data_IF_785937147954
#
_entry.id   IF_785937147954
#
_cell.length_a   1.000
_cell.length_b   1.000
_cell.length_c   1.000
_cell.angle_alpha   90.00
_cell.angle_beta   90.00
_cell.angle_gamma   90.00
#
_symmetry.space_group_name_H-M   'P 1'
#
loop_
_entity.id
_entity.type
_entity.pdbx_description
1 polymer ?
#
# COMPACT_ATOMS: atom_id res chain seq x y z
N UNK A 1 16.32 13.66 10.50
CA UNK A 1 15.61 14.34 10.32
C UNK A 1 15.90 15.00 8.24
N UNK A 2 17.16 14.83 8.28
CA UNK A 2 17.59 15.46 7.14
C UNK A 2 17.65 14.70 5.76
N UNK A 3 16.38 13.96 5.78
CA UNK A 3 16.52 13.32 4.72
C UNK A 3 15.53 12.63 3.80
N UNK A 4 14.29 14.06 4.03
CA UNK A 4 13.12 14.11 3.37
C UNK A 4 12.84 14.88 2.62
N UNK A 5 12.78 14.88 1.26
CA UNK A 5 12.88 15.87 0.12
C UNK A 5 10.96 16.71 0.24
N UNK A 6 10.63 17.73 0.05
CA UNK A 6 9.75 18.19 -0.24
C UNK A 6 9.29 18.62 -1.54
N UNK A 7 8.05 18.60 -2.25
CA UNK A 7 7.65 19.02 -3.56
C UNK A 7 5.72 19.57 -3.45
N UNK A 8 5.95 20.41 -3.23
CA UNK A 8 4.63 21.70 -3.79
C UNK A 8 4.36 21.01 -5.40
N UNK A 9 3.51 20.80 -5.79
CA UNK A 9 2.62 20.26 -6.87
C UNK A 9 1.39 20.93 -7.45
N UNK A 10 1.07 22.01 -6.52
CA UNK A 10 -0.30 22.13 -7.14
C UNK A 10 -1.67 21.85 -7.64
N UNK A 11 -1.39 20.46 -6.84
CA UNK A 11 -2.85 19.52 -6.61
C UNK A 11 -2.66 18.79 -5.73
N UNK A 12 -3.88 18.27 -4.79
CA UNK A 12 -3.63 17.44 -3.83
C UNK A 12 -3.49 16.10 -4.11
N UNK A 13 -2.94 15.03 -3.61
CA UNK A 13 -2.30 13.81 -4.01
C UNK A 13 -3.16 12.75 -3.21
N UNK A 14 -3.64 12.08 -4.03
CA UNK A 14 -4.65 10.94 -3.46
C UNK A 14 -4.11 9.47 -3.32
N UNK A 15 -2.95 9.81 -4.30
CA UNK A 15 -2.61 8.19 -4.43
C UNK A 15 -1.26 8.58 -4.58
N UNK A 16 0.26 7.70 -4.28
CA UNK A 16 1.01 7.92 -5.02
C UNK A 16 1.65 6.21 -4.64
N UNK A 17 2.80 5.82 -5.98
CA UNK A 17 2.85 4.35 -5.92
C UNK A 17 4.08 4.73 -6.54
N UNK A 18 5.46 3.83 -6.40
CA UNK A 18 6.41 3.91 -7.03
C UNK A 18 6.43 2.74 -7.78
N UNK A 19 6.93 3.13 -9.07
CA UNK A 19 7.27 1.88 -9.89
C UNK A 19 7.94 0.62 -9.43
N UNK A 20 7.35 -0.80 -9.51
CA UNK A 20 8.23 -1.63 -9.56
C UNK A 20 9.44 -1.57 -10.07
N UNK A 21 10.59 -2.08 -9.35
CA UNK A 21 12.18 -2.42 -9.57
C UNK A 21 12.18 -3.83 -10.15
N UNK A 22 12.53 -4.74 -11.37
CA UNK A 22 13.03 -5.95 -11.34
C UNK A 22 13.77 -6.37 -10.40
N UNK A 23 13.86 -7.78 -9.36
CA UNK A 23 14.26 -8.17 -8.21
C UNK A 23 15.99 -8.07 -8.64
N UNK A 24 15.86 -8.42 -10.19
CA UNK A 24 17.34 -8.66 -10.54
C UNK A 24 18.39 -6.61 -10.62
N UNK A 25 17.68 -5.64 -10.54
CA UNK A 25 17.82 -4.91 -10.82
C UNK A 25 19.07 -4.31 -9.23
N UNK A 26 19.92 -3.47 -9.02
CA UNK A 26 20.51 -2.67 -8.15
C UNK A 26 20.17 -2.00 -7.63
N UNK A 27 19.30 -0.72 -8.58
CA UNK A 27 19.08 0.27 -8.36
C UNK A 27 17.84 0.92 -7.30
N UNK A 28 17.98 1.65 -6.76
CA UNK A 28 16.56 2.05 -6.53
C UNK A 28 15.96 2.12 -6.85
N UNK A 29 14.59 2.50 -6.53
CA UNK A 29 13.42 2.71 -6.88
C UNK A 29 13.64 4.20 -7.48
N UNK A 30 13.18 4.71 -8.64
CA UNK A 30 13.49 6.47 -9.41
C UNK A 30 12.57 6.69 -9.51
N UNK A 31 11.12 6.52 -9.96
CA UNK A 31 10.04 6.73 -11.08
C UNK A 31 9.34 6.50 -9.74
N UNK A 32 8.18 7.23 -9.98
CA UNK A 32 6.73 6.88 -9.03
C UNK A 32 5.49 7.74 -10.00
N UNK A 33 4.22 7.05 -9.69
CA UNK A 33 3.48 7.72 -9.82
C UNK A 33 2.45 8.68 -9.47
N UNK A 34 1.70 9.71 -9.67
CA UNK A 34 0.82 10.06 -8.72
C UNK A 34 -1.04 10.45 -9.06
N UNK A 35 -1.98 10.00 -7.95
CA UNK A 35 -3.20 10.36 -8.73
C UNK A 35 -3.68 11.79 -8.01
N UNK A 36 -4.42 12.89 -8.80
CA UNK A 36 -4.84 13.79 -8.03
C UNK A 36 -6.16 13.82 -7.77
N UNK A 37 -6.60 14.79 -6.69
CA UNK A 37 -7.86 14.29 -6.38
C UNK A 37 -8.68 15.84 -5.84
N UNK A 38 -10.00 16.55 -6.00
CA UNK A 38 -10.74 17.56 -5.06
C UNK A 38 -10.03 18.88 -6.09
N UNK A 39 -9.63 18.56 -7.47
CA UNK A 39 -9.45 19.56 -8.08
C UNK A 39 -10.15 19.50 -9.85
N UNK A 40 -10.64 21.09 -10.36
CA UNK A 40 -11.55 20.97 -11.43
C UNK A 40 -10.82 20.08 -12.52
N UNK A 41 -9.96 19.82 -12.82
CA UNK A 41 -8.93 19.36 -13.80
C UNK A 41 -7.87 17.90 -12.93
N UNK A 42 -8.17 17.08 -12.62
CA UNK A 42 -7.50 15.92 -11.96
C UNK A 42 -6.46 15.22 -13.35
N UNK A 43 -5.53 14.88 -12.81
CA UNK A 43 -4.41 13.93 -13.28
C UNK A 43 -3.97 12.87 -12.90
N UNK A 44 -2.98 12.15 -13.71
CA UNK A 44 -2.47 11.10 -13.37
C UNK A 44 -1.02 11.30 -13.83
N UNK A 45 0.23 11.64 -13.17
CA UNK A 45 1.27 12.02 -13.33
C UNK A 45 2.22 10.97 -12.98
N UNK A 46 3.41 11.11 -13.70
CA UNK A 46 4.84 10.42 -13.41
C UNK A 46 6.19 10.81 -13.54
N UNK A 47 6.21 10.89 -12.62
CA UNK A 47 8.01 11.55 -11.79
C UNK A 47 9.19 10.94 -11.92
N UNK A 48 9.97 11.43 -12.11
CA UNK A 48 10.99 10.69 -11.32
C UNK A 48 12.00 11.61 -10.34
N UNK A 49 13.14 10.76 -9.50
CA UNK A 49 13.91 11.25 -8.77
C UNK A 49 15.38 11.32 -8.77
N UNK A 50 16.17 11.98 -9.03
CA UNK A 50 17.70 12.05 -9.47
C UNK A 50 18.10 11.14 -8.74
N UNK A 51 19.05 9.67 -8.99
CA UNK A 51 20.44 9.93 -8.22
C UNK A 51 21.46 10.53 -7.45
N UNK A 52 21.60 9.86 -6.45
CA UNK A 52 22.38 10.59 -5.53
C UNK A 52 23.98 10.81 -6.25
N UNK A 53 24.28 11.44 -6.52
CA UNK A 53 25.51 11.18 -6.97
C UNK A 53 26.37 11.91 -8.39
N UNK A 54 25.07 12.41 -9.43
CA UNK A 54 24.86 13.15 -9.93
C UNK A 54 24.61 15.08 -10.30
N UNK A 55 25.84 15.44 -10.18
CA UNK A 55 25.87 16.30 -10.02
C UNK A 55 25.71 17.51 -11.71
N UNK A 56 24.35 17.93 -11.68
CA UNK A 56 24.57 18.65 -13.18
C UNK A 56 24.94 19.45 -12.58
N UNK A 57 25.08 20.65 -13.69
CA UNK A 57 25.71 22.35 -13.36
C UNK A 57 24.80 23.20 -13.03
N UNK A 58 23.37 22.70 -12.74
CA UNK A 58 21.96 23.09 -12.72
C UNK A 58 21.76 23.18 -11.29
N UNK A 59 21.28 24.17 -10.64
CA UNK A 59 21.20 24.31 -9.23
C UNK A 59 20.02 23.79 -8.44
N UNK A 60 19.41 22.36 -9.29
CA UNK A 60 18.01 21.46 -9.23
C UNK A 60 19.02 20.72 -7.78
N UNK A 61 17.64 20.77 -6.48
CA UNK A 61 18.42 20.01 -5.50
C UNK A 61 18.44 18.95 -5.58
N UNK A 62 19.38 18.01 -5.16
CA UNK A 62 19.82 16.71 -5.37
C UNK A 62 18.39 15.95 -4.64
N UNK A 63 17.67 14.80 -5.22
CA UNK A 63 16.73 14.26 -4.35
C UNK A 63 15.36 15.21 -4.80
N UNK A 64 14.96 16.36 -5.45
CA UNK A 64 14.21 16.63 -5.53
C UNK A 64 12.91 16.23 -6.84
N UNK A 65 11.60 15.55 -6.93
CA UNK A 65 11.19 14.95 -7.78
C UNK A 65 10.56 15.74 -9.32
N UNK A 66 11.17 15.22 -10.23
CA UNK A 66 10.62 15.74 -11.55
C UNK A 66 9.26 15.31 -12.54
N UNK A 67 8.48 15.96 -12.47
CA UNK A 67 7.82 15.68 -13.47
C UNK A 67 8.28 15.38 -14.80
N UNK A 68 7.96 13.72 -15.12
CA UNK A 68 7.91 13.55 -16.76
C UNK A 68 7.12 13.79 -17.66
N UNK A 69 5.73 13.08 -17.34
CA UNK A 69 4.73 13.35 -18.32
C UNK A 69 3.61 13.49 -17.33
N UNK A 70 2.32 13.81 -17.61
CA UNK A 70 1.05 13.73 -16.86
C UNK A 70 -0.12 13.75 -17.74
N UNK A 71 -0.99 13.29 -17.50
CA UNK A 71 -2.59 13.04 -18.56
C UNK A 71 -3.58 13.34 -17.51
N UNK A 72 -4.73 14.15 -18.15
CA UNK A 72 -5.78 14.24 -17.28
C UNK A 72 -6.88 13.15 -17.25
N UNK A 73 -7.02 13.14 -15.86
CA UNK A 73 -8.22 11.90 -15.47
C UNK A 73 -9.80 12.51 -15.28
N UNK A 74 -10.32 12.04 -15.57
CA UNK A 74 -11.92 12.04 -15.27
C UNK A 74 -12.45 12.03 -13.82
N UNK A 75 -12.47 12.64 -13.19
CA UNK A 75 -13.32 12.17 -12.00
C UNK A 75 -11.77 12.38 -10.92
N UNK A 76 -12.18 12.00 -9.67
CA UNK A 76 -10.69 11.89 -8.56
C UNK A 76 -10.42 10.98 -9.14
N UNK A 77 -9.01 10.53 -8.61
CA UNK A 77 -8.44 9.44 -8.80
C UNK A 77 -8.39 8.43 -7.62
N UNK A 78 -9.41 7.91 -7.07
CA UNK A 78 -9.44 7.32 -5.58
C UNK A 78 -8.27 6.41 -5.40
N UNK A 79 -7.62 5.35 -6.52
CA UNK A 79 -6.97 4.36 -6.24
C UNK A 79 -5.79 4.47 -7.40
N UNK A 80 -4.66 4.11 -6.67
CA UNK A 80 -3.56 3.90 -8.18
C UNK A 80 -2.63 2.52 -7.80
N UNK A 81 -2.25 1.86 -8.90
CA UNK A 81 -1.19 0.91 -8.86
C UNK A 81 -0.62 0.84 -10.29
N UNK A 82 0.70 0.07 -10.12
CA UNK A 82 1.17 -0.09 -11.23
C UNK A 82 1.30 -1.28 -11.61
N UNK A 83 0.72 -1.76 -12.69
CA UNK A 83 0.41 -3.54 -12.90
C UNK A 83 1.58 -4.36 -13.22
N UNK A 84 2.79 -2.86 -14.07
CA UNK A 84 3.94 -4.04 -14.22
C UNK A 84 5.08 -2.32 -14.42
N UNK A 85 6.04 -2.53 -14.84
CA UNK A 85 6.64 -1.38 -15.49
C UNK A 85 6.01 0.03 -16.23
N UNK A 86 5.42 -0.63 -16.87
CA UNK A 86 4.73 0.57 -18.08
C UNK A 86 3.38 0.82 -18.16
N UNK A 87 2.69 0.09 -17.24
CA UNK A 87 1.27 -0.10 -17.02
C UNK A 87 0.71 0.66 -15.71
N UNK A 88 0.02 1.45 -15.79
CA UNK A 88 -0.58 2.17 -14.47
C UNK A 88 -2.30 1.99 -14.41
N UNK A 89 -2.86 1.51 -13.37
CA UNK A 89 -4.26 1.41 -13.42
C UNK A 89 -4.67 2.33 -12.37
N UNK A 90 -5.67 3.14 -12.74
CA UNK A 90 -6.36 4.29 -11.66
C UNK A 90 -7.79 3.72 -11.89
N UNK A 91 -8.15 4.09 -10.39
CA UNK A 91 -10.30 4.25 -10.21
C UNK A 91 -10.22 5.31 -9.91
N UNK A 92 -11.72 5.38 -10.90
CA UNK A 92 -11.97 6.81 -10.73
C UNK A 92 -13.24 7.23 -10.01
N UNK A 93 -13.53 8.18 -9.26
CA UNK A 93 -14.86 8.66 -8.75
C UNK A 93 -16.43 8.44 -9.64
N UNK A 94 -15.75 8.62 -11.21
CA UNK A 94 -17.11 8.19 -11.92
C UNK A 94 -17.23 6.24 -11.96
N UNK A 95 -16.70 5.98 -11.48
CA UNK A 95 -16.61 4.50 -11.44
C UNK A 95 -15.60 3.61 -12.60
N UNK A 96 -15.30 4.45 -13.35
CA UNK A 96 -14.16 3.98 -14.51
C UNK A 96 -13.11 3.38 -14.08
N UNK A 97 -12.56 2.27 -14.50
CA UNK A 97 -11.14 1.46 -14.30
C UNK A 97 -10.57 1.93 -15.70
N UNK A 98 -9.39 2.22 -15.47
CA UNK A 98 -8.71 2.92 -16.69
C UNK A 98 -7.32 2.30 -16.42
N UNK A 99 -6.32 1.60 -17.55
CA UNK A 99 -4.97 1.57 -17.54
C UNK A 99 -4.37 2.70 -18.60
N UNK A 100 -3.55 2.92 -17.89
CA UNK A 100 -2.48 3.82 -18.51
C UNK A 100 -1.23 3.25 -19.17
N UNK A 101 -0.52 3.67 -20.32
CA UNK A 101 0.60 3.01 -20.44
C UNK A 101 1.69 4.43 -20.75
N UNK A 102 2.71 3.92 -19.45
CA UNK A 102 3.97 5.44 -19.63
C UNK A 102 4.87 4.80 -20.67
N UNK A 103 4.82 5.54 -21.75
CA UNK A 103 6.26 5.45 -23.02
C UNK A 103 7.52 6.36 -22.63
N UNK A 104 8.72 5.56 -22.29
CA UNK A 104 9.33 6.13 -21.15
C UNK A 104 10.72 6.71 -22.42
N UNK A 105 10.21 6.74 -23.69
CA UNK A 105 10.85 6.93 -24.99
C UNK A 105 11.66 8.73 -24.77
N UNK A 106 12.66 8.81 -24.75
CA UNK A 106 13.03 10.18 -24.34
C UNK A 106 13.08 11.47 -25.30
N UNK A 107 12.27 11.11 -26.35
CA UNK A 107 12.15 12.18 -27.28
C UNK A 107 10.24 12.25 -27.28
N UNK A 108 9.69 11.43 -26.83
CA UNK A 108 8.08 11.42 -26.00
C UNK A 108 7.72 10.96 -25.68
N UNK A 109 8.11 11.17 -24.19
CA UNK A 109 8.03 10.73 -22.98
C UNK A 109 6.26 11.01 -22.83
N UNK A 110 5.70 10.23 -22.25
CA UNK A 110 4.19 10.51 -22.52
C UNK A 110 3.23 9.32 -21.87
N UNK A 111 2.19 9.62 -21.54
CA UNK A 111 1.36 8.79 -20.42
C UNK A 111 -0.19 8.78 -21.90
N UNK A 112 -0.58 7.55 -21.94
CA UNK A 112 -1.70 7.48 -23.13
C UNK A 112 -2.41 6.29 -21.99
N UNK A 113 -3.96 6.63 -22.41
CA UNK A 113 -4.78 5.51 -22.52
C UNK A 113 -4.89 4.55 -23.03
N UNK A 114 -4.34 3.17 -22.31
CA UNK A 114 -4.28 1.65 -22.91
C UNK A 114 -5.91 1.19 -23.27
N UNK A 115 -6.85 1.25 -22.11
CA UNK A 115 -7.80 1.06 -22.24
C UNK A 115 -8.93 1.03 -20.93
N UNK A 116 -10.14 1.72 -21.12
CA UNK A 116 -10.86 1.56 -20.15
C UNK A 116 -12.45 0.86 -19.91
N UNK A 117 -12.53 0.61 -18.74
CA UNK A 117 -14.06 0.06 -18.30
C UNK A 117 -15.08 1.39 -17.39
N UNK A 118 -15.44 1.83 -18.17
CA UNK A 118 -16.17 3.50 -17.61
C UNK A 118 -17.16 3.14 -17.27
N UNK A 119 -17.92 2.25 -16.80
CA UNK A 119 -18.81 1.40 -16.28
C UNK A 119 -18.98 0.38 -15.70
N UNK A 120 -17.60 0.04 -14.85
CA UNK A 120 -17.23 -1.03 -14.45
C UNK A 120 -17.49 -1.03 -12.94
N UNK A 121 -17.79 0.09 -12.29
CA UNK A 121 -19.15 0.15 -10.55
C UNK A 121 -19.87 1.42 -11.16
N UNK A 122 -21.13 0.87 -10.83
CA UNK A 122 -22.77 1.69 -11.04
C UNK A 122 -23.61 1.30 -9.94
N UNK A 123 -24.85 2.51 -10.17
CA UNK A 123 -26.18 1.89 -9.59
C UNK A 123 -27.01 1.88 -10.97
N UNK A 124 -28.15 1.26 -10.64
CA UNK A 124 -29.22 1.56 -11.79
C UNK A 124 -29.53 2.40 -12.89
N UNK A 125 -28.72 3.43 -12.19
CA UNK A 125 -29.31 5.04 -12.45
C UNK A 125 -28.16 6.27 -12.76
N UNK A 126 -27.09 5.48 -12.17
CA UNK A 126 -25.94 6.96 -11.47
C UNK A 126 -24.74 5.77 -11.58
N UNK A 127 -23.78 6.41 -12.12
CA UNK A 127 -22.03 5.91 -11.47
C UNK A 127 -21.91 5.72 -10.30
N UNK A 128 -21.68 4.81 -9.80
CA UNK A 128 -20.45 4.52 -8.56
C UNK A 128 -19.39 4.27 -8.59
N UNK A 129 -18.68 5.18 -7.79
CA UNK A 129 -16.82 5.46 -7.65
C UNK A 129 -16.44 3.75 -7.50
N UNK A 130 -15.55 3.62 -8.09
CA UNK A 130 -14.03 2.52 -7.72
C UNK A 130 -13.28 3.02 -7.10
N UNK A 131 -13.75 2.37 -5.44
CA UNK A 131 -13.12 2.54 -4.40
C UNK A 131 -11.52 2.31 -4.47
N UNK A 132 -11.14 1.20 -4.77
CA UNK A 132 -9.83 -0.07 -4.83
C UNK A 132 -9.70 -0.55 -5.97
N UNK A 133 -8.26 -0.73 -6.46
CA UNK A 133 -8.11 -1.74 -7.73
C UNK A 133 -6.96 -2.26 -6.87
N UNK A 134 -6.61 -3.71 -7.33
CA UNK A 134 -5.27 -4.43 -7.17
C UNK A 134 -4.97 -5.09 -8.11
N UNK A 135 -3.29 -5.21 -8.44
CA UNK A 135 -2.92 -6.28 -9.72
C UNK A 135 -2.09 -7.26 -9.21
N UNK A 136 -2.18 -8.27 -9.76
CA UNK A 136 -1.31 -9.45 -9.86
C UNK A 136 -1.71 -10.15 -10.91
N UNK A 137 -0.13 -9.38 -12.31
CA UNK A 137 -0.15 -9.55 -13.76
C UNK A 137 -0.39 -11.20 -13.97
N UNK A 138 -1.45 -11.34 -15.10
CA UNK A 138 -1.99 -10.22 -16.12
C UNK A 138 -3.93 -10.01 -15.57
N UNK A 139 -4.07 -10.22 -13.96
CA UNK A 139 -4.94 -10.19 -13.30
C UNK A 139 -5.28 -8.92 -12.86
N UNK A 140 -6.65 -8.30 -12.69
CA UNK A 140 -6.46 -6.63 -11.92
C UNK A 140 -8.07 -7.26 -11.17
N UNK A 141 -8.18 -6.72 -10.15
CA UNK A 141 -9.60 -6.53 -9.29
C UNK A 141 -9.81 -4.87 -8.86
N UNK A 142 -11.15 -4.85 -9.23
CA UNK A 142 -11.93 -3.60 -8.77
C UNK A 142 -12.77 -3.96 -7.73
N UNK A 143 -13.41 -2.80 -7.19
CA UNK A 143 -14.41 -2.68 -5.89
C UNK A 143 -14.85 -1.41 -5.89
N UNK A 144 -15.95 -1.25 -5.15
CA UNK A 144 -16.66 -0.26 -5.55
C UNK A 144 -17.99 -0.14 -4.52
N UNK A 145 -18.26 1.33 -4.72
CA UNK A 145 -19.83 1.58 -3.43
C UNK A 145 -20.98 1.01 -3.99
N UNK A 146 -21.14 0.35 -5.12
CA UNK A 146 -22.14 -0.57 -5.75
C UNK A 146 -22.04 -2.05 -4.99
N UNK A 147 -21.08 -2.30 -3.97
CA UNK A 147 -21.13 -3.36 -3.77
C UNK A 147 -20.55 -4.59 -5.01
N UNK A 148 -19.73 -4.43 -5.81
CA UNK A 148 -19.39 -5.03 -6.56
C UNK A 148 -17.89 -5.39 -6.65
N UNK A 149 -17.67 -6.78 -6.93
CA UNK A 149 -16.34 -6.84 -7.25
C UNK A 149 -15.89 -7.65 -8.43
N UNK A 150 -15.15 -6.79 -9.36
CA UNK A 150 -15.36 -7.31 -10.63
C UNK A 150 -13.61 -7.54 -10.90
N UNK A 151 -13.66 -9.15 -11.36
CA UNK A 151 -11.86 -9.32 -12.14
C UNK A 151 -11.89 -9.24 -13.24
N UNK A 152 -11.01 -8.70 -13.59
CA UNK A 152 -10.40 -8.23 -14.90
C UNK A 152 -9.19 -9.29 -15.39
N UNK A 153 -8.98 -9.93 -17.05
CA UNK A 153 -7.83 -10.64 -17.24
C UNK A 153 -7.32 -8.81 -18.67
N UNK A 154 -6.24 -7.82 -18.54
CA UNK A 154 -5.63 -7.23 -18.68
C UNK A 154 -5.60 -7.74 -19.80
N UNK A 155 -4.76 -8.37 -20.67
CA UNK A 155 -4.36 -9.43 -22.04
C UNK A 155 -5.35 -9.08 -22.49
N UNK A 156 -6.66 -9.70 -21.97
CA UNK A 156 -7.83 -10.31 -23.23
C UNK A 156 -8.41 -9.11 -23.00
N UNK A 157 -8.60 -7.74 -22.11
CA UNK A 157 -9.56 -6.40 -22.24
C UNK A 157 -10.72 -6.96 -21.54
N UNK A 158 -10.89 -8.10 -20.92
CA UNK A 158 -12.12 -8.81 -20.34
C UNK A 158 -12.81 -9.12 -18.76
N UNK A 159 -13.55 -8.69 -18.82
CA UNK A 159 -14.41 -9.21 -17.21
C UNK A 159 -14.49 -10.48 -17.52
N UNK A 160 -13.03 -10.90 -16.60
CA UNK A 160 -13.46 -12.61 -16.20
C UNK A 160 -14.93 -13.06 -14.97
N UNK A 161 -15.06 -12.10 -14.55
CA UNK A 161 -15.99 -12.22 -13.37
C UNK A 161 -16.90 -10.82 -12.92
N UNK A 162 -17.52 -11.30 -12.40
CA UNK A 162 -18.28 -10.19 -11.70
C UNK A 162 -18.82 -10.89 -10.07
N UNK A 163 -18.78 -10.55 -9.16
CA UNK A 163 -19.44 -10.20 -8.00
C UNK A 163 -20.53 -9.76 -7.43
N UNK A 164 -21.97 -9.65 -8.35
CA UNK A 164 -22.69 -8.72 -7.93
C UNK A 164 -23.48 -8.56 -6.96
N UNK A 165 -23.51 -7.59 -6.02
CA UNK A 165 -24.10 -7.33 -4.81
C UNK A 165 -23.33 -8.25 -3.12
N UNK A 166 -22.10 -8.19 -3.64
CA UNK A 166 -21.06 -8.78 -3.07
C UNK A 166 -21.15 -8.37 -1.29
N UNK A 167 -21.17 -7.31 -1.31
CA UNK A 167 -21.83 -6.48 0.23
C UNK A 167 -22.60 -5.23 -0.27
N UNK A 168 -23.99 -5.11 1.18
CA UNK A 168 -24.81 -4.18 0.96
C UNK A 168 -24.53 -2.99 1.39
N UNK A 169 -23.07 -2.75 2.11
CA UNK A 169 -22.39 -1.91 2.43
C UNK A 169 -21.31 -1.38 1.40
N UNK A 170 -20.49 0.51 1.59
CA UNK A 170 -19.64 0.67 0.32
C UNK A 170 -18.10 -0.29 1.18
N UNK A 171 -17.56 -0.72 -0.28
CA UNK A 171 -16.77 -1.55 0.19
C UNK A 171 -15.12 -0.51 0.01
N UNK A 172 -14.10 -0.08 0.55
CA UNK A 172 -13.67 0.62 0.74
C UNK A 172 -11.81 0.35 -0.12
N UNK A 173 -11.53 -0.78 0.63
CA UNK A 173 -10.30 -1.72 0.05
C UNK A 173 -10.38 -3.25 -0.20
N UNK A 174 -9.39 -3.19 -1.11
CA UNK A 174 -9.12 -5.12 -1.39
C UNK A 174 -7.84 -5.37 -1.40
N UNK A 175 -7.36 -6.84 -1.22
CA UNK A 175 -6.26 -6.93 -1.09
C UNK A 175 -6.24 -8.60 -1.68
N UNK A 176 -5.34 -8.80 -2.45
CA UNK A 176 -4.92 -10.52 -3.02
C UNK A 176 -4.33 -10.86 -1.45
N UNK A 177 -5.35 -12.03 -1.16
CA UNK A 177 -4.37 -13.06 0.07
C UNK A 177 -4.03 -14.35 -0.82
N UNK A 178 -4.60 -14.45 -2.03
CA UNK A 178 -3.92 -15.90 -2.94
C UNK A 178 -4.49 -15.22 -4.65
N UNK A 179 -3.70 -16.20 -5.35
CA UNK A 179 -3.52 -15.82 -6.58
C UNK A 179 -5.35 -15.58 -7.35
N UNK A 180 -6.26 -16.40 -6.59
CA UNK A 180 -7.66 -16.39 -6.95
C UNK A 180 -8.31 -16.44 -5.71
N UNK A 181 -8.22 -15.40 -4.93
CA UNK A 181 -9.14 -15.18 -3.45
C UNK A 181 -8.39 -13.79 -3.48
N UNK A 182 -9.40 -12.90 -2.90
CA UNK A 182 -8.96 -11.47 -2.32
C UNK A 182 -9.71 -11.46 -0.92
N UNK A 183 -9.26 -10.12 -0.46
CA UNK A 183 -10.31 -9.73 0.70
C UNK A 183 -10.04 -8.03 0.91
N UNK A 184 -11.48 -7.87 1.03
CA UNK A 184 -12.20 -6.73 1.15
C UNK A 184 -12.85 -6.26 2.45
N UNK A 185 -12.43 -4.54 2.62
CA UNK A 185 -13.30 -3.95 3.71
C UNK A 185 -13.97 -3.15 3.69
N UNK A 186 -15.13 -3.22 4.32
CA UNK A 186 -16.10 -2.11 4.28
C UNK A 186 -16.32 -1.04 5.46
N UNK A 187 -17.25 -0.50 4.85
CA UNK A 187 -17.63 0.96 5.82
C UNK A 187 -18.19 0.30 7.04
N UNK A 188 -18.91 -0.91 7.55
CA UNK A 188 -19.04 -1.30 8.74
C UNK A 188 -17.95 -2.19 9.38
N UNK A 189 -17.09 -2.00 9.15
CA UNK A 189 -16.05 -3.13 10.56
C UNK A 189 -15.89 -4.52 9.58
N UNK A 190 -16.17 -4.86 8.73
CA UNK A 190 -16.02 -6.39 8.24
C UNK A 190 -15.04 -6.47 7.54
N UNK A 191 -14.08 -7.52 7.54
CA UNK A 191 -13.37 -8.23 6.09
C UNK A 191 -13.88 -9.45 5.65
N UNK A 192 -14.16 -9.58 4.03
CA UNK A 192 -14.81 -10.33 3.97
C UNK A 192 -13.91 -11.55 2.82
N UNK A 193 -13.79 -12.44 2.78
CA UNK A 193 -12.97 -13.47 2.02
C UNK A 193 -14.17 -13.61 1.06
N UNK A 194 -13.07 -13.34 -0.58
CA UNK A 194 -13.62 -14.15 -1.67
C UNK A 194 -12.64 -14.94 -2.25
N UNK A 195 -13.51 -16.34 -3.14
CA UNK A 195 -12.94 -17.06 -3.64
C UNK A 195 -13.11 -17.18 -5.44
N UNK A 196 -12.60 -16.77 -6.35
CA UNK A 196 -13.10 -16.66 -7.45
C UNK A 196 -13.79 -17.81 -8.20
N UNK A 197 -13.41 -18.89 -7.42
CA UNK A 197 -13.61 -20.28 -8.21
C UNK A 197 -15.09 -20.87 -7.80
N UNK A 198 -15.42 -20.44 -6.50
CA UNK A 198 -16.92 -20.07 -6.18
C UNK A 198 -17.99 -19.77 -7.37
N UNK A 199 -18.86 -20.98 -7.40
CA UNK A 199 -19.83 -19.97 -7.92
C UNK A 199 -20.74 -19.22 -7.59
N UNK A 200 -21.17 -19.25 -6.01
CA UNK A 200 -21.96 -18.31 -5.25
C UNK A 200 -21.64 -16.73 -5.30
N UNK A 201 -22.00 -15.80 -4.92
CA UNK A 201 -21.64 -14.57 -4.20
C UNK A 201 -21.41 -13.97 -3.05
N UNK A 202 -21.70 -15.24 -2.38
CA UNK A 202 -21.63 -14.97 -1.02
C UNK A 202 -19.92 -15.36 -0.39
N UNK A 203 -19.64 -14.32 0.77
CA UNK A 203 -18.23 -14.68 1.30
C UNK A 203 -17.97 -15.89 1.60
N UNK A 204 -16.50 -16.40 1.37
CA UNK A 204 -16.23 -17.83 2.02
C UNK A 204 -15.51 -17.89 3.47
N UNK A 205 -15.88 -16.74 3.74
CA UNK A 205 -15.35 -16.43 5.40
C UNK A 205 -15.90 -14.57 5.76
N UNK A 206 -16.26 -14.11 6.90
CA UNK A 206 -16.57 -12.63 7.33
C UNK A 206 -15.50 -12.35 8.38
N UNK A 207 -14.56 -11.43 8.95
CA UNK A 207 -14.62 -11.11 10.37
C UNK A 207 -14.73 -9.92 10.54
N UNK A 208 -14.60 -9.78 11.77
CA UNK A 208 -15.59 -8.27 12.18
C UNK A 208 -14.93 -7.95 13.17
N UNK A 209 -14.42 -6.73 13.82
CA UNK A 209 -14.35 -6.45 15.72
C UNK A 209 -15.70 -6.76 16.20
N UNK A 210 -15.69 -7.25 17.49
CA UNK A 210 -16.88 -7.63 17.99
C UNK A 210 -17.65 -6.37 18.81
N UNK A 211 -18.80 -5.74 18.52
CA UNK A 211 -18.69 -4.55 19.17
C UNK A 211 -19.33 -3.28 18.28
N UNK A 212 -18.19 -2.03 18.16
CA UNK A 212 -18.85 -0.69 17.29
C UNK A 212 -18.15 -1.72 15.76
N UNK A 213 -18.96 -0.69 15.05
CA UNK A 213 -18.98 -0.95 13.55
C UNK A 213 -18.16 0.28 12.96
N UNK A 214 -16.80 0.34 13.23
CA UNK A 214 -16.46 1.36 12.57
C UNK A 214 -16.07 0.98 11.38
N UNK A 215 -16.15 1.75 10.24
CA UNK A 215 -15.34 1.83 8.75
C UNK A 215 -14.11 1.36 8.70
N UNK A 216 -13.67 0.22 8.10
CA UNK A 216 -12.24 0.07 7.43
C UNK A 216 -11.88 0.72 5.97
N UNK A 217 -10.87 1.39 6.09
CA UNK A 217 -10.51 1.83 5.25
C UNK A 217 -9.37 1.66 4.39
N UNK A 218 -8.33 0.61 4.68
CA UNK A 218 -7.57 0.56 4.02
C UNK A 218 -7.21 -1.31 4.40
N UNK A 219 -6.08 -1.92 3.87
CA UNK A 219 -6.06 -3.53 3.99
C UNK A 219 -4.72 -3.93 3.27
N UNK A 220 -3.85 -4.28 3.92
CA UNK A 220 -2.60 -4.87 3.11
C UNK A 220 -2.45 -6.30 3.76
N UNK A 221 -1.75 -6.96 2.71
CA UNK A 221 -1.58 -8.41 3.46
C UNK A 221 -0.12 -8.72 3.57
N UNK A 222 0.25 -9.21 4.26
CA UNK A 222 2.01 -9.48 4.59
C UNK A 222 2.63 -9.99 3.90
N UNK A 223 3.31 -9.91 3.16
CA UNK A 223 3.99 -10.50 1.75
C UNK A 223 4.53 -11.86 2.19
N UNK A 224 4.97 -12.46 3.17
CA UNK A 224 5.67 -13.24 3.07
C UNK A 224 4.64 -14.96 3.32
N UNK A 225 3.54 -14.23 4.14
CA UNK A 225 2.73 -14.69 5.61
C UNK A 225 1.24 -14.37 5.20
N UNK A 226 0.54 -15.01 3.90
CA UNK A 226 -0.73 -15.11 3.09
C UNK A 226 -1.78 -15.07 4.19
N UNK A 227 -1.49 -15.53 5.12
CA UNK A 227 -2.67 -15.55 6.32
C UNK A 227 -2.74 -14.32 7.49
N UNK A 228 -1.45 -13.30 7.38
CA UNK A 228 -1.59 -12.25 7.74
C UNK A 228 -2.12 -11.24 7.54
N UNK A 229 -3.16 -10.10 7.85
CA UNK A 229 -3.05 -9.08 6.98
C UNK A 229 -3.13 -7.98 8.31
N UNK A 230 -3.26 -6.58 7.71
CA UNK A 230 -3.36 -5.34 8.63
C UNK A 230 -4.28 -4.57 7.94
N UNK A 231 -4.95 -3.92 8.94
CA UNK A 231 -6.22 -3.14 8.36
C UNK A 231 -6.02 -1.60 9.33
N UNK A 232 -6.53 -0.34 8.45
CA UNK A 232 -6.91 0.77 9.26
C UNK A 232 -8.11 1.17 9.22
N UNK A 233 -8.81 1.84 9.98
CA UNK A 233 -10.19 2.76 10.69
C UNK A 233 -10.27 3.74 10.42
N UNK A 234 -11.41 4.02 10.86
CA UNK A 234 -12.29 5.46 11.01
C UNK A 234 -11.22 6.16 12.14
N UNK A 235 -11.58 5.72 12.98
CA UNK A 235 -10.81 5.41 14.17
C UNK A 235 -9.18 5.93 14.78
N UNK A 236 -8.44 5.55 13.34
CA UNK A 236 -7.33 5.56 13.63
C UNK A 236 -6.35 4.16 14.19
N UNK A 237 -7.42 3.35 14.32
CA UNK A 237 -6.64 1.94 14.74
C UNK A 237 -6.24 1.49 13.78
N UNK A 238 -5.25 0.76 14.23
CA UNK A 238 -4.22 -0.17 13.49
C UNK A 238 -4.88 -2.22 14.18
N UNK A 239 -5.27 -2.74 13.10
CA UNK A 239 -5.73 -3.71 13.96
C UNK A 239 -4.95 -5.00 12.81
N UNK A 240 -4.58 -5.63 13.19
CA UNK A 240 -3.51 -7.42 13.09
C UNK A 240 -4.58 -8.20 13.06
N UNK A 241 -4.56 -9.26 11.96
CA UNK A 241 -5.47 -10.13 11.57
C UNK A 241 -4.62 -11.27 11.10
N UNK A 242 -5.12 -13.18 11.86
CA UNK A 242 -4.58 -14.20 11.35
C UNK A 242 -5.79 -14.66 10.73
N UNK A 243 -6.22 -14.37 9.43
CA UNK A 243 -7.62 -15.20 8.61
C UNK A 243 -7.80 -16.27 8.86
N UNK A 244 -6.99 -17.22 9.54
CA UNK A 244 -7.03 -18.41 9.55
C UNK A 244 -7.60 -18.74 11.32
N UNK A 245 -7.68 -17.95 11.96
CA UNK A 245 -7.93 -17.58 13.85
C UNK A 245 -9.06 -16.71 13.77
N UNK A 246 -9.98 -17.57 14.29
CA UNK A 246 -11.27 -16.73 14.55
C UNK A 246 -12.15 -15.83 13.89
N UNK A 247 -12.98 -14.89 14.02
CA UNK A 247 -13.24 -13.64 13.77
C UNK A 247 -13.16 -12.64 14.03
N UNK A 248 -12.37 -12.42 14.91
CA UNK A 248 -11.66 -11.20 15.79
C UNK A 248 -9.92 -10.80 15.19
N UNK A 249 -9.88 -9.48 15.74
CA UNK A 249 -8.19 -9.69 15.13
C UNK A 249 -7.21 -10.10 16.31
N UNK A 250 -6.26 -10.10 15.84
CA UNK A 250 -5.36 -10.27 16.66
C UNK A 250 -4.63 -9.36 17.34
N UNK A 251 -4.51 -8.49 16.99
CA UNK A 251 -3.92 -7.17 17.97
C UNK A 251 -4.70 -5.88 17.24
N UNK A 252 -5.15 -4.86 18.23
CA UNK A 252 -5.54 -3.66 18.24
C UNK A 252 -5.00 -2.54 18.83
N UNK A 253 -4.51 -1.39 18.41
CA UNK A 253 -3.02 -0.73 18.45
C UNK A 253 -3.83 0.41 17.95
N UNK A 254 -3.42 1.73 18.55
CA UNK A 254 -3.74 3.11 18.74
C UNK A 254 -2.93 3.76 18.15
N UNK A 255 -2.30 4.26 16.68
CA UNK A 255 -1.87 4.61 15.57
C UNK A 255 -2.24 5.90 15.36
N UNK A 256 -3.44 6.55 15.34
CA UNK A 256 -3.63 7.88 15.04
C UNK A 256 -4.21 8.41 15.98
N UNK A 257 -4.91 9.96 16.01
CA UNK A 257 -5.82 10.63 16.41
C UNK A 257 -7.15 10.77 15.37
N UNK A 258 -7.31 10.32 13.69
CA UNK A 258 -8.07 10.36 13.08
C UNK A 258 -7.56 9.28 11.89
N UNK A 259 -8.58 9.30 10.88
CA UNK A 259 -9.02 8.44 9.95
C UNK A 259 -7.51 7.69 9.52
N UNK A 260 -7.38 6.11 9.48
CA UNK A 260 -6.06 5.89 8.89
C UNK A 260 -6.43 5.40 7.33
N UNK A 261 -5.38 6.23 6.14
CA UNK A 261 -6.02 6.08 5.12
C UNK A 261 -5.09 4.91 4.27
N UNK A 262 -4.12 4.57 3.96
CA UNK A 262 -3.33 3.61 3.93
C UNK A 262 -2.36 2.90 5.05
N UNK A 263 -2.10 1.50 5.08
CA UNK A 263 -1.35 0.53 5.63
C UNK A 263 -0.74 -0.60 4.44
N UNK A 264 0.82 -0.25 4.76
CA UNK A 264 1.58 -1.01 3.73
C UNK A 264 2.87 -2.02 4.22
N UNK A 265 2.93 -3.31 4.08
CA UNK A 265 3.79 -3.68 4.80
C UNK A 265 5.04 -3.55 3.85
N UNK A 266 6.21 -3.61 4.42
CA UNK A 266 7.64 -3.23 3.66
C UNK A 266 7.38 -4.96 2.99
N UNK A 267 7.72 -4.63 1.76
CA UNK A 267 7.50 -5.85 0.79
C UNK A 267 8.66 -6.95 0.76
N UNK A 268 9.80 -6.26 1.06
CA UNK A 268 11.06 -7.42 1.26
C UNK A 268 11.54 -7.91 2.67
N UNK A 269 11.07 -6.84 4.05
CA UNK A 269 11.52 -7.01 4.91
C UNK A 269 10.02 -6.25 5.89
N UNK A 270 9.18 -7.80 6.21
CA UNK A 270 8.25 -7.15 6.57
C UNK A 270 7.69 -7.24 8.22
N UNK A 271 9.02 -6.90 9.05
CA UNK A 271 8.93 -6.65 10.17
C UNK A 271 8.79 -4.99 10.61
N UNK A 272 9.26 -4.33 9.29
CA UNK A 272 8.45 -3.24 9.30
C UNK A 272 6.95 -2.78 8.45
N UNK A 273 6.29 -1.86 8.72
CA UNK A 273 4.95 -1.51 8.36
C UNK A 273 4.85 0.20 8.33
N UNK A 274 4.33 0.49 7.46
CA UNK A 274 4.04 2.11 7.13
C UNK A 274 2.25 2.10 7.02
N UNK A 275 2.18 3.25 7.98
CA UNK A 275 0.98 4.01 7.89
C UNK A 275 0.52 5.40 7.96
N UNK A 276 -0.42 5.89 7.12
CA UNK A 276 -0.67 6.81 6.96
C UNK A 276 -1.81 7.75 7.63
N UNK A 277 -2.29 8.42 7.63
CA UNK A 277 -3.75 9.25 8.25
C UNK A 277 -3.98 10.86 7.87
N UNK A 278 -5.33 10.89 8.46
CA UNK A 278 -6.16 12.49 8.39
C UNK A 278 -5.43 13.06 9.04
N UNK A 279 -5.34 13.07 9.93
CA UNK A 279 -4.32 13.89 10.92
C UNK A 279 -3.18 14.05 10.85
N UNK A 280 -2.46 14.14 9.22
CA UNK A 280 -1.31 14.63 8.59
C UNK A 280 -0.29 14.14 9.72
N UNK A 281 0.12 12.54 10.05
CA UNK A 281 1.19 12.13 10.47
C UNK A 281 1.03 10.81 9.48
N UNK A 282 2.67 10.03 9.39
CA UNK A 282 2.83 9.09 8.66
C UNK A 282 4.48 8.31 9.86
N UNK A 283 3.45 7.22 10.14
CA UNK A 283 4.33 6.51 11.45
C UNK A 283 4.89 5.49 10.34
N UNK A 284 6.07 4.83 11.24
CA UNK A 284 7.20 3.92 10.78
C UNK A 284 6.86 2.67 12.21
N UNK A 285 6.58 1.51 11.50
CA UNK A 285 6.37 0.93 12.72
C UNK A 285 7.51 -0.40 12.40
N UNK A 286 8.64 -1.04 13.36
CA UNK A 286 9.06 -2.07 13.58
C UNK A 286 8.53 -3.09 14.86
N UNK A 287 8.67 -3.68 13.76
CA UNK A 287 8.25 -5.37 14.84
C UNK A 287 10.06 -6.32 15.71
N UNK A 288 10.52 -5.76 16.49
CA UNK A 288 11.68 -6.67 16.70
C UNK A 288 10.88 -7.82 16.61
N UNK A 289 11.13 -9.10 15.81
CA UNK A 289 11.72 -10.51 16.20
C UNK A 289 13.10 -11.20 15.93
N UNK A 290 13.85 -10.92 17.21
CA UNK A 290 14.95 -11.72 17.57
C UNK A 290 16.09 -10.44 17.47
N UNK A 291 16.06 -9.43 18.58
CA UNK A 291 16.98 -8.48 19.25
C UNK A 291 17.19 -9.00 20.65
N UNK A 292 17.45 -10.54 20.79
CA UNK A 292 18.37 -10.87 21.53
C UNK A 292 19.81 -11.82 21.14
N UNK A 293 20.39 -10.42 20.89
CA UNK A 293 21.42 -10.33 21.18
C UNK A 293 21.58 -10.01 22.01
N UNK A 294 22.60 -10.32 23.20
CA UNK A 294 23.15 -10.20 24.91
C UNK A 294 24.16 -9.02 24.50
N UNK A 295 23.85 -7.54 24.61
CA UNK A 295 24.69 -7.00 24.70
C UNK A 295 26.01 -7.10 25.68
N UNK A 296 26.49 -8.03 25.19
CA UNK A 296 27.87 -8.11 26.37
C UNK A 296 29.28 -7.93 25.00
N UNK A 297 29.17 -6.62 24.35
CA UNK A 297 30.09 -6.24 23.95
C UNK A 297 30.69 -4.54 24.04
N UNK A 298 30.42 -4.23 25.33
CA UNK A 298 31.24 -2.35 25.73
C UNK A 298 32.07 -3.15 27.14
N UNK A 299 33.45 -3.55 26.15
CA UNK A 299 34.21 -3.59 27.25
C UNK A 299 35.56 -4.40 26.97
N UNK A 300 36.35 -3.56 26.42
CA UNK A 300 37.70 -4.41 26.65
C UNK A 300 38.46 -5.49 25.90
N UNK A 301 39.77 -5.31 24.97
CA UNK A 301 40.84 -5.70 24.08
C UNK A 301 40.82 -6.72 24.15
N UNK A 302 41.11 -7.52 23.79
CA UNK A 302 42.47 -7.85 22.65
C UNK A 302 42.11 -10.10 22.98
N UNK A 303 42.15 -10.77 21.59
CA UNK A 303 42.72 -12.04 21.53
C UNK A 303 41.72 -13.45 21.43
N UNK A 304 40.99 -13.81 20.87
CA UNK A 304 41.21 -15.15 20.63
C UNK A 304 40.55 -15.56 19.28
N UNK A 305 40.62 -16.28 18.40
CA UNK A 305 40.52 -16.99 17.55
C UNK A 305 39.11 -18.04 18.23
N UNK A 306 38.15 -18.31 18.08
CA UNK A 306 37.41 -19.43 18.14
C UNK A 306 36.67 -19.69 17.48
N UNK A 307 37.07 -20.77 16.47
CA UNK A 307 36.05 -21.30 15.47
C UNK A 307 34.59 -22.18 15.83
N UNK A 308 33.70 -21.36 14.05
CA UNK A 308 32.51 -22.10 14.14
C UNK A 308 32.19 -23.53 15.06
N UNK A 309 31.50 -23.87 15.91
CA UNK A 309 30.55 -25.09 15.54
C UNK A 309 29.66 -24.44 17.05
N UNK A 310 28.21 -24.00 16.53
CA UNK A 310 27.10 -24.48 17.23
C UNK A 310 25.76 -24.96 16.25
N UNK A 311 26.34 -26.70 16.19
CA UNK A 311 25.26 -27.46 15.39
C UNK A 311 23.42 -27.29 16.35
N UNK A 312 23.04 -26.47 15.29
CA UNK A 312 21.83 -26.51 15.33
C UNK A 312 20.78 -28.14 15.76
N UNK A 313 20.29 -28.24 16.89
CA UNK A 313 19.71 -29.47 16.98
C UNK A 313 18.68 -30.02 15.18
N UNK A 314 18.47 -30.10 14.46
CA UNK A 314 17.33 -31.26 13.88
C UNK A 314 16.23 -31.43 14.11
N UNK A 315 15.24 -30.43 14.02
CA UNK A 315 13.83 -31.81 14.62
C UNK A 315 12.59 -31.06 15.13
N UNK A 316 13.08 -29.62 14.85
CA UNK A 316 11.33 -28.78 15.45
C UNK A 316 11.17 -28.08 14.76
N UNK A 317 10.09 -28.49 14.06
CA UNK A 317 8.56 -27.42 13.27
C UNK A 317 7.97 -26.35 14.20
N UNK A 318 9.51 -25.11 14.79
CA UNK A 318 8.91 -23.93 15.17
C UNK A 318 8.47 -23.57 13.84
N UNK A 319 7.25 -23.07 13.79
CA UNK A 319 7.14 -22.38 12.73
C UNK A 319 6.98 -21.10 13.41
N UNK A 320 8.11 -20.41 12.43
CA UNK A 320 8.66 -19.08 12.98
C UNK A 320 7.03 -18.05 13.14
N UNK A 321 6.45 -17.92 14.55
CA UNK A 321 5.80 -17.21 14.34
C UNK A 321 6.11 -16.04 14.19
N UNK A 322 4.90 -15.02 12.99
CA UNK A 322 5.49 -13.26 12.88
C UNK A 322 5.61 -12.71 14.05
N UNK A 323 6.36 -11.89 14.45
CA UNK A 323 6.45 -11.06 15.04
C UNK A 323 5.32 -9.79 15.60
N UNK A 324 4.40 -9.59 14.24
CA UNK A 324 3.18 -9.39 14.16
C UNK A 324 1.87 -10.21 15.07
N UNK A 325 2.39 -11.68 14.84
CA UNK A 325 1.31 -12.36 15.56
C UNK A 325 1.77 -12.52 17.23
N UNK A 326 2.98 -12.64 17.46
CA UNK A 326 3.52 -12.66 19.32
C UNK A 326 2.75 -12.04 19.96
N UNK A 327 2.20 -13.00 21.11
CA UNK A 327 1.56 -13.04 22.20
C UNK A 327 1.48 -11.76 23.17
N UNK A 328 0.57 -11.12 24.09
CA UNK A 328 0.49 -9.87 24.83
C UNK A 328 2.10 -9.94 25.98
N UNK A 329 2.66 -11.13 25.86
CA UNK A 329 3.73 -10.69 26.53
C UNK A 329 5.19 -9.99 26.16
N UNK A 330 4.66 -9.79 24.53
CA UNK A 330 5.93 -8.96 23.88
C UNK A 330 4.98 -7.20 23.29
N UNK A 331 3.92 -6.87 23.88
CA UNK A 331 3.28 -5.84 23.47
C UNK A 331 4.28 -4.62 23.98
N UNK A 332 5.92 -4.48 24.98
CA UNK A 332 6.42 -3.64 24.62
C UNK A 332 7.72 -3.67 23.27
N UNK A 333 7.45 -3.94 22.16
CA UNK A 333 8.22 -4.36 21.47
C UNK A 333 8.19 -4.31 19.60
N UNK A 334 6.93 -3.25 19.81
CA UNK A 334 6.52 -2.82 18.59
C UNK A 334 7.12 -1.17 18.86
N UNK A 335 7.79 -0.51 18.39
CA UNK A 335 8.51 1.15 17.79
C UNK A 335 7.94 1.56 16.85
N UNK A 336 7.69 2.95 17.21
CA UNK A 336 6.89 3.58 16.69
C UNK A 336 7.77 4.89 16.20
N UNK A 337 8.13 5.20 14.77
CA UNK A 337 8.52 6.30 14.45
C UNK A 337 8.30 7.47 13.41
N UNK A 338 7.59 8.33 13.84
CA UNK A 338 7.24 10.05 12.91
C UNK A 338 8.25 10.16 12.05
N UNK A 339 7.73 10.13 10.86
CA UNK A 339 8.23 9.96 9.35
C UNK A 339 7.96 11.56 8.27
N UNK A 340 7.42 11.90 8.79
CA UNK A 340 7.09 13.40 8.44
C UNK A 340 7.20 14.24 9.32
N UNK A 341 7.39 15.96 9.29
CA UNK A 341 7.58 17.08 10.02
C UNK A 341 6.14 17.20 11.02
N UNK A 342 6.31 18.04 12.19
CA UNK A 342 5.18 17.57 12.79
C UNK A 342 4.08 19.16 11.73
N UNK A 343 2.93 19.10 11.61
CA UNK A 343 2.20 20.22 11.25
C UNK A 343 1.81 19.41 9.67
N UNK A 344 1.94 18.57 8.67
CA UNK A 344 1.51 18.33 7.59
C UNK A 344 -0.45 18.31 7.69
N UNK A 345 -0.74 18.97 6.76
CA UNK A 345 -2.37 18.29 6.72
C UNK A 345 -2.26 16.81 5.91
N UNK A 346 -3.70 15.99 6.40
CA UNK A 346 -3.95 15.04 6.02
C UNK A 346 -2.88 14.26 4.72
N UNK A 347 -1.98 13.19 5.25
CA UNK A 347 -1.10 12.40 4.41
C UNK A 347 -2.00 11.41 3.84
N UNK A 348 -2.61 11.38 2.47
CA UNK A 348 -3.86 10.80 1.95
C UNK A 348 -3.33 9.19 1.07
N UNK A 349 -1.52 8.82 0.85
CA UNK A 349 -1.07 7.67 0.16
C UNK A 349 0.11 7.89 0.78
N UNK A 350 0.59 6.69 0.65
CA UNK A 350 1.87 6.21 0.64
C UNK A 350 2.37 5.21 0.09
N UNK A 351 4.17 5.25 -0.37
CA UNK A 351 4.68 3.76 -0.44
C UNK A 351 5.89 3.46 -0.74
N UNK A 352 6.30 2.15 -0.16
CA UNK A 352 7.72 1.75 0.02
C UNK A 352 8.23 0.89 -0.77
N UNK A 353 9.68 1.15 -1.17
CA UNK A 353 10.28 -0.04 -1.78
C UNK A 353 11.65 0.22 -1.56
N UNK A 354 12.31 -0.62 -1.19
CA UNK A 354 13.06 -0.82 -0.30
C UNK A 354 13.65 0.23 0.41
N UNK A 355 15.09 1.12 0.45
CA UNK A 355 14.67 2.07 1.29
C UNK A 355 14.17 3.29 1.03
N UNK A 356 13.50 3.48 -0.24
CA UNK A 356 12.65 4.56 -0.63
C UNK A 356 11.37 4.66 -0.14
N UNK A 357 11.00 5.90 0.13
CA UNK A 357 9.24 5.93 0.71
C UNK A 357 9.28 7.38 -0.06
N UNK A 358 7.31 7.46 -0.86
CA UNK A 358 6.62 8.53 -0.76
C UNK A 358 5.82 8.48 -0.23
N UNK A 359 5.04 9.86 -0.07
CA UNK A 359 4.11 10.04 0.16
C UNK A 359 3.66 11.29 -0.23
N UNK A 360 2.05 11.45 -0.66
CA UNK A 360 1.46 12.62 -1.13
C UNK A 360 0.59 13.26 -0.09
N UNK A 361 0.18 14.46 -0.15
CA UNK A 361 -1.03 14.91 1.13
C UNK A 361 -2.06 15.93 0.34
N UNK A 362 -2.54 16.32 1.35
CA UNK A 362 -3.72 17.61 1.21
C UNK A 362 -2.62 19.39 0.77
N UNK A 363 -2.33 19.02 1.47
CA UNK A 363 -0.95 20.32 1.46
C UNK A 363 -0.05 20.42 0.11
N UNK A 364 -1.17 19.82 -0.80
CA UNK A 364 -0.38 19.65 -2.52
C UNK A 364 0.90 19.36 -2.40
N UNK A 365 1.34 18.51 -1.77
CA UNK A 365 2.72 18.02 -1.56
C UNK A 365 3.29 16.82 -1.78
N UNK A 366 4.39 16.25 -2.68
CA UNK A 366 4.67 15.03 -2.52
C UNK A 366 6.57 14.96 -1.48
N UNK A 367 6.44 14.32 -0.41
CA UNK A 367 7.38 13.95 -0.19
C UNK A 367 7.96 12.75 -0.45
N UNK A 368 9.46 12.49 -0.11
CA UNK A 368 10.17 11.30 -0.63
C UNK A 368 11.52 11.36 0.02
N UNK A 369 11.81 10.14 0.79
CA UNK A 369 13.05 9.65 1.15
C UNK A 369 13.47 8.68 1.07
N UNK A 370 15.00 8.40 0.71
CA UNK A 370 15.88 7.29 0.19
C UNK A 370 16.55 7.13 0.91
N UNK A 371 16.44 6.76 2.64
CA UNK A 371 17.20 6.45 3.29
C UNK A 371 16.24 5.70 4.60
N UNK A 372 15.42 5.53 4.52
CA UNK A 372 14.39 4.42 5.41
C UNK A 372 14.59 3.87 5.98
N UNK A 373 15.15 3.28 7.54
CA UNK A 373 15.72 2.39 8.08
C UNK A 373 15.10 1.16 7.85
N UNK A 374 15.11 0.24 7.06
CA UNK A 374 14.22 -1.01 7.00
C UNK A 374 15.68 -2.32 6.76
#
# INVERSE_FOLDING_TARGET
MDCIAAKYVSQKISKIRWRPVPSESLHQPDVFATGSWDNEDNKVSVWAVGENGVSSMDDEFEGDPQLLCETKHEGDVLDLQFLDQDKIVAASSTGAVTIFKHHPDKDKEGLSVAHTWERAHRYPCDNAPCTGVVCNSPELVSVGEDGRIVLYKVDQRAILRVIENADSSTIHAVTFLKTTGVLTVNSIGQLKLWDFRQQGNEPAQVLSLTGDRVPLHCVDRHPNQQHIVATGGQDGMLCIWDVRQGNMPFSLTEAHSAEMWEVHFHPSNPDHLFTCSEDGSLLHWESSANSDTPSFLQGGRNTSIISRSAIAPAGGNQSLISAWLAGDSSKGRLETTHMLPSQTLSVNSLDVLGQCLVCGTDGEAIYVNRQVPV
#
